data_IF_470523570916
#
_entry.id   IF_470523570916
#
_cell.length_a   1.000
_cell.length_b   1.000
_cell.length_c   1.000
_cell.angle_alpha   90.00
_cell.angle_beta   90.00
_cell.angle_gamma   90.00
#
_symmetry.space_group_name_H-M   'P 1'
#
loop_
_entity.id
_entity.type
_entity.pdbx_description
1 polymer ?
#
# COMPACT_ATOMS: atom_id res chain seq x y z
N UNK A 1 15.38 -8.54 2.59
CA UNK A 1 15.20 -8.18 1.12
C UNK A 1 15.30 -9.35 0.35
N UNK A 2 16.39 -9.99 0.31
CA UNK A 2 17.12 -11.12 -0.74
C UNK A 2 16.67 -12.13 0.01
N UNK A 3 15.84 -12.37 0.84
CA UNK A 3 15.07 -13.88 1.57
C UNK A 3 13.74 -14.07 -0.02
N UNK A 4 13.09 -13.86 -0.29
CA UNK A 4 11.75 -14.29 -1.19
C UNK A 4 12.54 -14.07 -2.23
N UNK A 5 13.66 -13.82 -3.31
CA UNK A 5 14.15 -14.04 -4.17
C UNK A 5 15.37 -14.79 -4.36
N UNK A 6 16.12 -15.14 -3.43
CA UNK A 6 17.34 -16.23 -3.02
C UNK A 6 17.02 -17.60 -2.55
N UNK A 7 15.57 -17.48 -2.39
CA UNK A 7 15.50 -19.38 -1.96
C UNK A 7 14.64 -19.76 -2.84
N UNK A 8 14.78 -21.24 -2.82
CA UNK A 8 14.10 -21.74 -3.50
C UNK A 8 12.79 -22.05 -3.59
N UNK A 9 11.52 -21.82 -4.93
CA UNK A 9 10.49 -21.61 -4.33
C UNK A 9 9.63 -22.38 -3.74
N UNK A 10 10.01 -23.77 -3.55
CA UNK A 10 9.77 -24.87 -2.08
C UNK A 10 9.74 -24.14 -1.02
N UNK A 11 10.48 -23.55 -0.81
CA UNK A 11 11.20 -22.80 0.46
C UNK A 11 10.48 -21.53 0.46
N UNK A 12 9.93 -21.15 -0.45
CA UNK A 12 9.10 -19.48 -0.25
C UNK A 12 7.80 -19.55 -0.73
N UNK A 13 7.15 -19.60 0.43
CA UNK A 13 5.41 -20.03 0.31
C UNK A 13 5.20 -18.08 -0.23
N UNK A 14 4.23 -18.68 -1.18
CA UNK A 14 3.16 -17.10 -2.03
C UNK A 14 1.73 -17.49 -1.72
N UNK A 15 0.94 -17.04 -1.23
CA UNK A 15 -0.30 -17.10 -0.08
C UNK A 15 -1.18 -17.19 -1.19
N UNK A 16 -0.82 -16.53 -2.52
CA UNK A 16 -1.75 -16.41 -3.42
C UNK A 16 -1.30 -15.96 -5.23
N UNK A 17 -2.03 -15.81 -5.83
CA UNK A 17 -1.88 -15.78 -7.67
C UNK A 17 -0.86 -13.77 -7.66
N UNK A 18 -1.39 -13.01 -6.87
CA UNK A 18 -1.30 -11.93 -6.84
C UNK A 18 0.52 -11.75 -6.18
N UNK A 19 0.77 -12.24 -4.94
CA UNK A 19 2.04 -12.60 -4.68
C UNK A 19 2.76 -13.26 -5.55
N UNK A 20 2.53 -14.23 -6.09
CA UNK A 20 3.32 -15.13 -7.34
C UNK A 20 3.48 -14.01 -8.36
N UNK A 21 2.75 -13.42 -9.11
CA UNK A 21 3.17 -12.43 -10.34
C UNK A 21 3.91 -11.22 -9.82
N UNK A 22 3.90 -10.44 -8.39
CA UNK A 22 4.49 -9.62 -8.17
C UNK A 22 6.07 -10.68 -8.06
N UNK A 23 6.35 -11.52 -7.09
CA UNK A 23 7.63 -12.38 -7.18
C UNK A 23 8.02 -12.78 -8.86
N UNK A 24 7.23 -13.24 -9.73
CA UNK A 24 7.85 -13.36 -11.06
C UNK A 24 8.35 -12.14 -11.92
N UNK A 25 7.59 -10.84 -11.70
CA UNK A 25 7.95 -9.38 -11.90
C UNK A 25 9.55 -9.67 -11.54
N UNK A 26 9.96 -9.23 -10.03
CA UNK A 26 11.20 -9.31 -9.58
C UNK A 26 12.28 -10.45 -10.61
N UNK A 27 11.75 -11.81 -10.73
CA UNK A 27 12.90 -12.59 -11.43
C UNK A 27 12.80 -12.19 -12.95
N UNK A 28 12.17 -11.83 -13.53
CA UNK A 28 12.41 -11.01 -14.81
C UNK A 28 13.06 -9.82 -14.73
N UNK A 29 13.42 -8.94 -14.05
CA UNK A 29 14.12 -7.62 -13.99
C UNK A 29 15.79 -8.70 -13.92
N UNK A 30 15.27 -9.48 -13.07
CA UNK A 30 17.25 -9.95 -12.56
C UNK A 30 17.40 -10.92 -14.17
N UNK A 31 16.48 -11.42 -14.41
CA UNK A 31 16.76 -12.26 -15.60
C UNK A 31 17.57 -10.88 -17.11
N UNK A 32 16.70 -10.00 -16.65
CA UNK A 32 16.81 -8.97 -18.23
C UNK A 32 18.08 -7.92 -17.84
N UNK A 33 18.83 -8.49 -16.71
CA UNK A 33 20.38 -7.94 -16.33
C UNK A 33 21.02 -8.97 -16.81
N UNK A 34 20.44 -10.01 -16.05
CA UNK A 34 21.47 -11.16 -16.80
C UNK A 34 21.84 -11.55 -18.36
N UNK A 35 20.38 -11.83 -18.64
CA UNK A 35 21.06 -11.90 -20.33
C UNK A 35 21.25 -11.00 -21.37
N UNK A 36 20.32 -9.42 -21.18
CA UNK A 36 20.48 -8.12 -21.96
C UNK A 36 21.67 -6.98 -21.46
N UNK A 37 22.30 -7.24 -19.63
CA UNK A 37 22.81 -6.16 -18.75
C UNK A 37 21.86 -4.74 -18.70
N UNK A 38 20.73 -5.21 -19.13
CA UNK A 38 20.08 -3.88 -18.44
C UNK A 38 19.85 -3.98 -16.84
N UNK A 39 19.81 -2.73 -16.80
CA UNK A 39 19.97 -2.35 -15.14
C UNK A 39 19.10 -2.05 -14.99
N UNK A 40 18.49 -2.49 -14.01
CA UNK A 40 17.22 -2.19 -12.78
C UNK A 40 17.38 -2.06 -11.42
N UNK A 41 16.60 -1.55 -11.07
CA UNK A 41 16.11 -1.27 -9.32
C UNK A 41 14.76 -1.66 -9.27
N UNK A 42 14.37 -2.38 -8.25
CA UNK A 42 12.77 -2.72 -7.76
C UNK A 42 12.40 -2.51 -6.38
N UNK A 43 11.65 -1.59 -6.71
CA UNK A 43 10.97 -0.78 -5.92
C UNK A 43 9.31 -2.13 -5.46
N UNK A 44 9.50 -2.15 -3.55
CA UNK A 44 8.51 -2.77 -3.32
C UNK A 44 7.31 -1.88 -2.31
N UNK A 45 6.32 -1.26 -3.09
CA UNK A 45 5.95 -0.18 -1.99
C UNK A 45 4.78 -1.15 -1.25
N UNK A 46 4.21 -0.42 -0.19
CA UNK A 46 3.56 -1.24 0.60
C UNK A 46 2.12 0.06 0.82
N UNK A 47 1.40 -0.89 0.39
CA UNK A 47 -0.08 -0.45 0.61
C UNK A 47 -0.10 1.55 0.88
N UNK A 48 0.13 1.73 -0.50
CA UNK A 48 0.45 3.35 -1.15
C UNK A 48 -1.25 3.63 -1.40
N UNK A 49 -1.39 4.94 -1.44
CA UNK A 49 -2.54 5.12 -1.25
C UNK A 49 -2.72 6.55 -1.29
N UNK A 50 -3.93 7.26 -2.11
CA UNK A 50 -3.91 8.70 -2.18
C UNK A 50 -4.88 9.32 -3.52
N UNK A 51 -4.93 10.70 -3.80
CA UNK A 51 -5.36 10.86 -4.90
C UNK A 51 -4.75 9.72 -5.87
N UNK A 52 -5.80 9.82 -7.14
CA UNK A 52 -5.49 9.32 -8.20
C UNK A 52 -5.67 7.75 -7.57
N UNK A 53 -6.16 7.13 -7.03
CA UNK A 53 -6.66 5.89 -6.81
C UNK A 53 -8.02 5.91 -6.40
N UNK A 54 -9.01 5.55 -7.78
CA UNK A 54 -10.44 5.31 -7.47
C UNK A 54 -10.68 4.45 -6.66
N UNK A 55 -11.98 3.88 -6.51
CA UNK A 55 -12.27 2.84 -6.32
C UNK A 55 -12.70 1.60 -7.34
N UNK A 56 -12.03 0.27 -7.04
CA UNK A 56 -12.94 -0.82 -7.86
C UNK A 56 -12.75 -2.02 -6.84
N UNK A 57 -13.60 -2.94 -6.95
CA UNK A 57 -13.71 -3.95 -5.69
C UNK A 57 -12.26 -4.79 -5.90
N UNK A 58 -11.30 -4.46 -6.24
CA UNK A 58 -9.94 -5.32 -6.74
C UNK A 58 -9.08 -4.44 -6.22
N UNK A 59 -9.28 -2.91 -5.16
CA UNK A 59 -8.51 -2.13 -4.82
C UNK A 59 -7.77 -2.50 -3.64
N UNK A 60 -7.24 -1.25 -3.34
CA UNK A 60 -6.60 -1.36 -1.94
C UNK A 60 -7.86 -1.18 -1.22
N UNK A 61 -7.65 -1.43 0.67
CA UNK A 61 -8.69 -1.33 1.56
C UNK A 61 -9.03 0.62 1.93
N UNK A 62 -8.17 0.96 1.62
CA UNK A 62 -8.14 2.35 2.20
C UNK A 62 -9.51 3.46 0.98
N UNK A 63 -9.31 3.22 -0.18
CA UNK A 63 -10.31 3.63 -1.25
C UNK A 63 -11.54 3.07 -1.12
N UNK A 64 -11.53 1.79 -1.03
CA UNK A 64 -12.69 0.98 -0.81
C UNK A 64 -13.52 1.47 0.08
N UNK A 65 -12.69 1.80 1.43
CA UNK A 65 -13.13 2.47 2.94
C UNK A 65 -13.83 3.26 2.46
N UNK A 66 -13.34 4.55 1.65
CA UNK A 66 -13.48 5.90 1.93
C UNK A 66 -14.78 6.10 0.81
N UNK A 67 -14.80 4.93 -0.03
CA UNK A 67 -15.58 4.89 -1.72
C UNK A 67 -17.31 4.70 -0.79
N UNK A 68 -17.09 3.40 -0.01
CA UNK A 68 -18.25 2.93 1.06
C UNK A 68 -18.73 3.96 1.63
N UNK A 69 -18.31 4.59 2.42
CA UNK A 69 -18.42 5.37 3.73
C UNK A 69 -18.79 6.92 2.84
N UNK A 70 -18.55 7.74 2.17
CA UNK A 70 -19.56 8.24 0.63
C UNK A 70 -20.81 7.94 0.66
N UNK A 71 -20.59 6.53 -0.09
CA UNK A 71 -22.13 6.47 -0.62
C UNK A 71 -23.04 5.11 0.87
N UNK A 72 -22.70 5.49 1.69
CA UNK A 72 -23.51 4.62 2.63
C UNK A 72 -23.72 3.46 2.48
N UNK A 73 -22.65 2.90 1.78
CA UNK A 73 -22.72 1.20 1.74
C UNK A 73 -21.79 0.54 2.34
N UNK A 74 -22.54 -0.88 2.78
CA UNK A 74 -21.49 -1.94 3.43
C UNK A 74 -20.61 -2.22 3.53
N UNK A 75 -19.49 -2.19 4.07
CA UNK A 75 -18.02 -3.26 4.01
C UNK A 75 -17.72 -3.95 5.22
N UNK A 76 -16.85 -4.75 4.88
CA UNK A 76 -16.38 -5.67 5.71
C UNK A 76 -15.07 -5.60 6.55
N UNK A 77 -14.55 -5.18 7.54
CA UNK A 77 -13.70 -4.99 8.21
C UNK A 77 -13.01 -6.37 9.04
N UNK A 78 -11.55 -6.69 8.70
CA UNK A 78 -11.01 -7.89 9.19
C UNK A 78 -10.53 -7.41 10.41
N UNK A 79 -10.56 -7.95 11.55
CA UNK A 79 -9.70 -7.76 12.99
C UNK A 79 -8.91 -8.30 13.06
N UNK A 80 -7.59 -8.08 13.54
CA UNK A 80 -6.36 -8.70 13.68
C UNK A 80 -5.07 -8.12 12.85
N UNK A 81 -5.52 -7.47 11.57
CA UNK A 81 -4.47 -7.50 10.39
C UNK A 81 -4.16 -5.85 10.43
N UNK A 82 -2.63 -6.23 11.33
CA UNK A 82 -2.07 -5.13 11.18
C UNK A 82 -1.31 -4.80 9.77
N UNK A 83 -1.26 -3.64 9.53
CA UNK A 83 -0.88 -2.96 8.16
C UNK A 83 0.20 -1.56 8.16
N UNK A 84 0.92 -1.23 7.99
CA UNK A 84 1.50 0.16 7.63
C UNK A 84 1.12 0.66 6.02
N UNK A 85 1.05 1.83 6.13
CA UNK A 85 0.07 2.48 4.84
C UNK A 85 1.29 3.73 4.17
N UNK A 86 1.37 4.32 2.99
CA UNK A 86 1.94 4.84 2.50
C UNK A 86 1.20 6.02 1.52
N UNK A 87 1.54 6.90 1.60
CA UNK A 87 0.88 7.74 1.14
C UNK A 87 1.64 8.53 -0.04
N UNK A 88 0.83 8.67 -1.37
CA UNK A 88 1.04 8.17 -2.56
C UNK A 88 2.19 9.79 -3.04
N UNK A 89 2.37 10.59 -2.27
CA UNK A 89 3.44 12.04 -2.47
C UNK A 89 4.58 11.33 -2.04
N UNK A 90 4.31 10.30 -0.61
CA UNK A 90 5.95 10.62 -0.02
C UNK A 90 6.44 9.06 -0.69
N UNK A 91 5.75 8.01 -1.57
CA UNK A 91 6.08 7.43 -2.09
C UNK A 91 6.81 7.69 -3.24
N UNK A 92 6.17 8.69 -4.08
CA UNK A 92 6.68 9.12 -5.24
C UNK A 92 8.08 9.99 -5.03
N UNK A 93 7.86 10.93 -4.08
CA UNK A 93 9.21 11.39 -3.83
C UNK A 93 10.58 10.22 -3.53
N UNK A 94 10.09 9.67 -2.54
CA UNK A 94 11.04 8.41 -3.22
C UNK A 94 11.58 7.90 -4.07
N UNK A 95 10.58 7.27 -4.69
CA UNK A 95 10.68 6.87 -6.24
C UNK A 95 11.61 7.66 -7.11
N UNK A 96 11.25 9.14 -6.80
CA UNK A 96 12.14 9.98 -8.06
C UNK A 96 13.70 10.38 -7.74
N UNK A 97 13.54 9.69 -6.07
CA UNK A 97 14.63 9.73 -5.65
C UNK A 97 16.17 8.68 -6.18
N UNK A 98 15.20 8.00 -6.95
CA UNK A 98 15.91 6.99 -7.11
C UNK A 98 17.04 7.20 -8.67
N UNK A 99 16.36 8.42 -9.32
CA UNK A 99 17.44 8.60 -10.76
C UNK A 99 18.18 9.00 -10.43
N UNK A 100 18.65 10.00 -8.72
CA UNK A 100 19.71 10.89 -8.51
C UNK A 100 21.01 9.43 -7.71
N UNK A 101 19.92 8.65 -7.06
CA UNK A 101 20.92 7.63 -6.24
C UNK A 101 20.35 6.37 -6.81
N UNK A 102 20.27 6.03 -8.26
CA UNK A 102 20.58 4.58 -9.27
C UNK A 102 21.65 3.62 -8.84
N UNK A 103 21.44 2.73 -7.84
CA UNK A 103 22.17 1.52 -7.57
C UNK A 103 21.64 0.03 -8.35
N UNK A 104 22.42 -0.42 -9.48
CA UNK A 104 21.97 -1.90 -10.40
C UNK A 104 21.86 -2.58 -9.20
N UNK A 105 20.82 -3.58 -9.74
CA UNK A 105 20.11 -4.38 -8.77
C UNK A 105 20.11 -4.46 -7.31
N UNK A 106 19.62 -3.46 -7.01
CA UNK A 106 19.14 -2.79 -5.87
C UNK A 106 17.84 -3.30 -5.94
N UNK A 107 17.35 -3.74 -4.62
CA UNK A 107 15.45 -3.72 -3.49
C UNK A 107 15.13 -2.86 -2.82
N UNK A 108 14.60 -2.09 -2.69
CA UNK A 108 13.85 -1.39 -1.84
C UNK A 108 12.82 -1.63 -1.21
N UNK A 109 12.28 -1.98 -0.08
CA UNK A 109 11.38 -1.75 0.27
C UNK A 109 10.74 -0.08 0.72
N UNK A 110 9.80 0.07 0.56
CA UNK A 110 8.91 1.78 0.76
C UNK A 110 7.50 1.55 1.09
N UNK A 111 7.61 2.13 2.35
CA UNK A 111 6.02 1.90 3.46
C UNK A 111 5.99 3.30 4.09
N UNK A 112 5.14 3.59 4.70
CA UNK A 112 4.81 4.81 6.02
C UNK A 112 5.81 4.47 7.31
N UNK A 113 6.14 5.29 8.01
CA UNK A 113 6.78 5.16 9.46
C UNK A 113 6.43 4.03 10.24
N UNK A 114 6.88 3.22 10.82
CA UNK A 114 7.10 2.46 11.35
C UNK A 114 5.88 2.83 12.58
N UNK A 115 6.20 3.64 13.09
CA UNK A 115 4.64 4.20 14.14
C UNK A 115 3.13 4.48 13.41
N UNK A 116 3.66 4.33 12.52
CA UNK A 116 2.26 4.32 11.85
C UNK A 116 1.75 2.76 11.28
N UNK A 117 2.53 1.77 11.70
CA UNK A 117 1.42 0.66 11.92
C UNK A 117 -0.10 0.46 12.53
N UNK A 118 -0.77 0.50 11.91
CA UNK A 118 -2.05 0.31 12.87
C UNK A 118 -2.85 -0.82 12.03
N UNK A 119 -4.23 -1.04 13.28
CA UNK A 119 -5.01 -2.25 12.75
C UNK A 119 -5.69 -1.60 11.74
N UNK A 120 -6.31 -2.84 10.61
CA UNK A 120 -6.92 -1.91 9.64
C UNK A 120 -8.76 -1.41 9.97
N UNK A 121 -9.03 -1.66 11.48
CA UNK A 121 -10.26 -0.92 12.11
C UNK A 121 -9.83 0.20 12.14
N UNK A 122 -8.74 0.62 12.78
CA UNK A 122 -8.43 1.99 13.00
C UNK A 122 -7.92 2.92 11.89
N UNK A 123 -7.61 2.41 10.21
CA UNK A 123 -8.31 3.11 9.56
C UNK A 123 -9.34 3.28 8.92
N UNK A 124 -10.03 2.50 9.19
CA UNK A 124 -11.45 2.38 9.26
C UNK A 124 -12.37 3.14 9.93
N UNK A 125 -11.68 3.81 10.92
CA UNK A 125 -12.28 4.50 11.91
C UNK A 125 -11.77 5.94 11.96
N UNK A 126 -10.35 6.11 11.11
CA UNK A 126 -10.23 7.46 10.59
C UNK A 126 -10.53 7.45 9.30
N UNK A 127 -11.40 6.89 8.39
CA UNK A 127 -12.07 7.36 7.15
C UNK A 127 -13.36 7.64 7.60
N UNK A 128 -14.54 7.05 8.58
CA UNK A 128 -15.66 7.21 9.03
C UNK A 128 -15.32 8.67 9.63
N UNK A 129 -14.33 9.22 10.53
CA UNK A 129 -14.45 10.47 11.16
C UNK A 129 -13.94 11.38 9.73
N UNK A 130 -12.98 11.05 8.78
CA UNK A 130 -12.94 12.01 8.22
C UNK A 130 -14.21 12.09 6.83
N UNK A 131 -15.26 11.70 6.93
CA UNK A 131 -16.36 11.29 5.68
C UNK A 131 -17.85 11.92 6.67
N UNK A 132 -17.39 11.90 8.57
CA UNK A 132 -18.73 12.14 9.00
C UNK A 132 -19.76 11.04 8.84
N UNK A 133 -19.11 10.03 9.66
CA UNK A 133 -20.25 9.00 9.32
C UNK A 133 -19.72 7.94 10.48
N UNK A 134 -20.81 7.18 11.12
CA UNK A 134 -20.34 6.57 12.01
C UNK A 134 -20.61 4.60 11.30
N UNK A 135 -20.15 4.05 12.41
CA UNK A 135 -19.63 2.53 12.12
C UNK A 135 -20.74 1.38 11.85
N UNK A 136 -22.26 2.11 11.78
CA UNK A 136 -23.25 1.73 11.63
C UNK A 136 -23.29 0.84 10.01
N UNK A 137 -22.28 1.07 9.29
CA UNK A 137 -22.26 0.57 7.97
C UNK A 137 -21.20 -0.64 7.97
N UNK A 138 -20.45 -0.87 9.17
CA UNK A 138 -19.31 -1.64 8.61
C UNK A 138 -19.92 -2.78 9.72
N UNK A 139 -19.16 -4.55 8.97
CA UNK A 139 -19.42 -5.48 9.64
C UNK A 139 -17.81 -6.06 9.64
N UNK A 140 -17.26 -6.11 10.84
CA UNK A 140 -16.37 -6.76 11.60
C UNK A 140 -16.28 -8.28 11.68
N UNK A 141 -15.35 -8.90 10.97
CA UNK A 141 -15.19 -10.39 10.63
C UNK A 141 -13.86 -10.51 11.51
N UNK A 142 -13.65 -11.79 11.67
CA UNK A 142 -12.25 -12.44 12.22
C UNK A 142 -11.31 -12.20 10.38
N UNK A 143 -10.13 -12.61 10.76
CA UNK A 143 -8.91 -12.83 9.48
C UNK A 143 -9.28 -12.87 8.51
N UNK A 144 -8.86 -12.36 7.28
CA UNK A 144 -9.51 -12.31 5.92
C UNK A 144 -8.29 -13.75 5.24
N UNK A 145 -9.10 -14.48 4.49
CA UNK A 145 -8.33 -15.65 4.25
C UNK A 145 -7.12 -15.37 3.46
N UNK A 146 -6.08 -16.41 3.07
CA UNK A 146 -5.39 -16.28 2.34
C UNK A 146 -4.36 -15.01 2.29
N UNK A 147 -4.40 -14.14 3.59
CA UNK A 147 -3.73 -12.73 3.82
C UNK A 147 -3.03 -13.02 4.65
N UNK A 148 -1.71 -12.76 4.97
CA UNK A 148 -0.89 -12.38 6.12
C UNK A 148 -1.53 -11.69 7.00
N UNK A 149 -1.55 -11.49 8.54
CA UNK A 149 -1.96 -11.26 9.64
C UNK A 149 -1.57 -9.92 9.85
N UNK A 150 -0.18 -9.61 10.20
CA UNK A 150 0.95 -8.83 10.21
C UNK A 150 2.03 -7.99 8.75
N UNK A 151 1.94 -7.51 8.57
CA UNK A 151 3.22 -6.97 7.55
C UNK A 151 3.77 -5.83 8.82
N UNK A 152 4.70 -6.68 9.18
CA UNK A 152 6.00 -5.15 9.54
C UNK A 152 7.18 -5.62 8.25
N UNK A 153 7.43 -3.94 8.08
CA UNK A 153 8.41 -3.89 6.84
C UNK A 153 9.41 -2.70 6.93
N UNK A 154 10.34 -3.44 6.71
CA UNK A 154 12.11 -2.36 7.13
C UNK A 154 11.77 -2.24 6.01
N UNK A 155 12.35 -0.70 6.03
CA UNK A 155 12.67 0.24 4.98
C UNK A 155 14.22 1.35 5.28
N UNK A 156 14.87 0.51 6.19
CA UNK A 156 16.18 1.04 6.64
C UNK A 156 17.05 1.43 5.03
N UNK A 157 17.18 0.07 4.37
CA UNK A 157 18.01 0.50 3.24
C UNK A 157 17.44 1.57 2.23
N UNK A 158 15.95 1.91 2.00
CA UNK A 158 14.84 2.88 1.24
C UNK A 158 15.71 4.47 2.57
N UNK A 159 15.53 4.57 3.46
CA UNK A 159 16.07 5.40 4.00
C UNK A 159 17.34 6.09 4.15
N UNK A 160 18.67 5.14 3.96
CA UNK A 160 19.88 5.47 4.07
C UNK A 160 20.35 5.36 2.04
N UNK A 161 19.58 5.02 1.27
CA UNK A 161 20.10 5.15 0.05
C UNK A 161 19.33 5.95 -0.74
N UNK A 162 17.85 6.03 -0.21
CA UNK A 162 16.84 6.67 -1.08
C UNK A 162 16.49 8.47 -0.54
N UNK A 163 17.01 8.56 0.51
CA UNK A 163 16.60 9.65 1.54
C UNK A 163 14.79 9.39 1.96
N UNK A 164 14.65 8.06 1.94
CA UNK A 164 12.98 7.58 2.06
C UNK A 164 12.55 8.37 4.16
N UNK A 165 11.61 9.55 3.89
CA UNK A 165 11.00 10.19 4.94
C UNK A 165 9.51 10.58 4.56
N UNK A 166 8.88 9.98 4.75
CA UNK A 166 7.48 9.48 4.69
C UNK A 166 6.99 11.24 6.00
N UNK A 167 6.30 12.09 5.66
CA UNK A 167 5.55 12.89 6.15
C UNK A 167 4.13 13.05 6.54
N UNK A 168 3.33 12.46 5.30
CA UNK A 168 2.12 12.58 5.73
C UNK A 168 1.64 11.57 6.38
N UNK A 169 1.07 12.10 7.44
CA UNK A 169 0.65 10.77 8.69
C UNK A 169 -1.02 10.24 8.19
N UNK A 170 -1.33 9.20 8.25
CA UNK A 170 -2.30 8.23 8.12
C UNK A 170 -3.69 9.22 8.26
N UNK A 171 -3.71 9.73 9.36
CA UNK A 171 -5.27 10.89 9.30
C UNK A 171 -4.77 11.83 8.31
N UNK A 172 -4.12 12.97 7.91
CA UNK A 172 -3.82 13.81 7.21
C UNK A 172 -4.31 13.05 5.45
N UNK A 173 -3.48 11.71 5.37
CA UNK A 173 -3.53 10.93 3.87
C UNK A 173 -5.14 10.91 3.71
N UNK A 174 -5.14 10.04 4.64
CA UNK A 174 -7.06 9.34 4.65
C UNK A 174 -7.64 11.04 4.54
N UNK A 175 -7.68 12.39 5.16
CA UNK A 175 -8.61 13.48 4.80
C UNK A 175 -8.45 13.86 3.39
N UNK A 176 -7.39 14.29 3.00
CA UNK A 176 -6.87 14.35 1.40
C UNK A 176 -7.36 13.57 0.16
N UNK A 177 -7.25 12.07 0.54
CA UNK A 177 -8.17 11.05 -0.01
C UNK A 177 -9.05 11.45 -0.56
N UNK A 178 -10.00 11.24 1.03
CA UNK A 178 -11.68 11.59 1.07
C UNK A 178 -11.96 13.26 0.25
N UNK A 179 -11.06 13.85 0.28
CA UNK A 179 -11.25 15.47 -0.63
C UNK A 179 -11.27 14.94 -2.06
N UNK A 180 -9.87 14.33 -2.14
CA UNK A 180 -10.13 14.13 -3.81
C UNK A 180 -10.85 13.15 -4.52
N UNK A 181 -11.58 12.32 -3.50
CA UNK A 181 -12.48 11.20 -3.94
C UNK A 181 -14.09 11.91 -4.33
N UNK A 182 -14.20 12.77 -3.27
CA UNK A 182 -15.67 13.88 -3.05
C UNK A 182 -15.36 14.62 -4.57
N UNK A 183 -14.18 15.02 -4.74
CA UNK A 183 -14.44 15.99 -5.81
C UNK A 183 -14.14 14.84 -7.02
N UNK A 184 -13.77 13.97 -7.25
CA UNK A 184 -13.42 13.09 -8.36
C UNK A 184 -14.87 12.66 -9.14
N UNK A 185 -15.77 11.93 -7.84
CA UNK A 185 -16.96 11.21 -7.89
C UNK A 185 -18.00 12.23 -7.37
N UNK A 186 -17.40 13.53 -7.97
CA UNK A 186 -18.49 14.69 -7.76
C UNK A 186 -19.37 14.26 -7.09
N UNK A 187 -19.26 13.81 -5.75
CA UNK A 187 -19.97 13.73 -4.36
C UNK A 187 -20.87 15.33 -4.03
N UNK A 188 -22.43 15.07 -3.82
CA UNK A 188 -23.08 16.10 -3.63
C UNK A 188 -23.32 17.04 -4.66
N UNK A 189 -22.77 17.21 -5.81
CA UNK A 189 -23.15 18.13 -6.90
C UNK A 189 -24.39 17.51 -6.95
N UNK A 190 -25.62 18.73 -6.90
CA UNK A 190 -26.58 18.67 -7.55
C UNK A 190 -26.66 18.63 -9.18
N UNK A 191 -27.32 17.55 -9.67
CA UNK A 191 -27.38 17.22 -11.00
C UNK A 191 -28.54 17.95 -11.53
#
# INVERSE_FOLDING_TARGET
EDVMVNNPIRDTYQMNDYAITKWAGELMCMNSTSMFGTETVRVRPVNCYGPGEHYTPYRGFIPKFIYHALYGKPYVVYRGHKRIIDYVEDSCRTWANIVDNFIPGEVYNVAGRPEWEGDIQEYSDLVLEAVGRDDSIVTYEEAEPFTTNIKTIDCSKAVRDLKHDPKVSPEEGIRRTVEWMKWYYRFGAKH
#
